data_IF_842804939607
#
_entry.id   IF_842804939607
#
_cell.length_a   1.000
_cell.length_b   1.000
_cell.length_c   1.000
_cell.angle_alpha   90.00
_cell.angle_beta   90.00
_cell.angle_gamma   90.00
#
_symmetry.space_group_name_H-M   'P 1'
#
loop_
_entity.id
_entity.type
_entity.pdbx_description
1 polymer ?
#
# COMPACT_ATOMS: atom_id res chain seq x y z
N UNK A 1 -17.94 -6.44 -1.06
CA UNK A 1 -16.96 -7.14 0.51
C UNK A 1 -17.39 -7.08 1.37
N UNK A 2 -17.36 -8.21 2.38
CA UNK A 2 -18.02 -7.82 3.38
C UNK A 2 -16.71 -7.33 4.61
N UNK A 3 -16.74 -6.77 5.46
CA UNK A 3 -15.76 -6.36 6.28
C UNK A 3 -14.92 -7.57 6.80
N UNK A 4 -14.05 -7.86 6.95
CA UNK A 4 -13.12 -9.01 7.69
C UNK A 4 -13.29 -8.92 8.87
N UNK A 5 -13.08 -9.78 9.78
CA UNK A 5 -13.14 -10.36 11.09
C UNK A 5 -12.05 -9.93 11.29
N UNK A 6 -12.33 -9.39 12.83
CA UNK A 6 -11.02 -8.59 13.73
C UNK A 6 -9.84 -9.40 13.54
N UNK A 7 -10.31 -10.85 13.97
CA UNK A 7 -9.04 -11.72 14.28
C UNK A 7 -8.29 -11.90 12.47
N UNK A 8 -8.45 -11.51 11.91
CA UNK A 8 -7.75 -11.20 10.25
C UNK A 8 -7.07 -10.15 10.20
N UNK A 9 -7.52 -9.15 10.71
CA UNK A 9 -6.68 -7.83 10.85
C UNK A 9 -5.50 -7.62 12.07
N UNK A 10 -6.05 -8.63 12.95
CA UNK A 10 -4.86 -8.08 14.17
C UNK A 10 -3.18 -9.45 13.58
N UNK A 11 -3.39 -9.45 12.71
CA UNK A 11 -2.57 -10.42 11.89
C UNK A 11 -1.46 -9.77 11.59
N UNK A 12 -2.31 -8.14 10.79
CA UNK A 12 -0.73 -7.35 10.22
C UNK A 12 -0.21 -6.69 11.59
N UNK A 13 1.10 -6.65 11.46
CA UNK A 13 2.43 -6.26 12.21
C UNK A 13 3.37 -5.15 12.08
N UNK A 14 3.79 -4.49 12.74
CA UNK A 14 4.60 -3.53 12.33
C UNK A 14 5.90 -3.49 11.38
N UNK A 15 6.42 -3.37 10.32
CA UNK A 15 7.55 -3.63 9.36
C UNK A 15 8.34 -3.14 10.53
N UNK A 16 9.62 -4.23 10.58
CA UNK A 16 10.05 -4.00 10.72
C UNK A 16 11.74 -4.48 10.27
N UNK A 17 13.53 -3.85 10.37
CA UNK A 17 14.18 -3.77 9.38
C UNK A 17 14.38 -5.82 9.05
N UNK A 18 14.21 -6.21 9.96
CA UNK A 18 14.41 -7.90 9.50
C UNK A 18 13.48 -8.68 8.79
N UNK A 19 12.36 -7.52 8.67
CA UNK A 19 11.47 -7.76 7.32
C UNK A 19 11.95 -7.48 5.89
N UNK A 20 13.03 -6.97 5.78
CA UNK A 20 13.29 -5.95 4.63
C UNK A 20 13.76 -6.74 3.25
N UNK A 21 14.46 -7.79 4.12
CA UNK A 21 15.05 -9.34 2.79
C UNK A 21 13.58 -9.67 1.86
N UNK A 22 12.68 -10.05 2.73
CA UNK A 22 11.50 -10.48 2.27
C UNK A 22 10.30 -9.60 1.65
N UNK A 23 10.30 -7.99 1.72
CA UNK A 23 9.53 -7.04 1.35
C UNK A 23 10.27 -6.48 0.10
N UNK A 24 11.50 -6.47 0.02
CA UNK A 24 12.51 -6.17 -1.29
C UNK A 24 12.43 -7.67 -2.16
N UNK A 25 12.43 -8.29 -1.75
CA UNK A 25 12.06 -9.56 -2.72
C UNK A 25 10.67 -9.32 -3.76
N UNK A 26 9.55 -9.07 -2.66
CA UNK A 26 8.49 -9.07 -3.51
C UNK A 26 8.33 -7.89 -4.08
N UNK A 27 8.52 -7.17 -3.84
CA UNK A 27 8.45 -5.83 -4.30
C UNK A 27 9.30 -5.95 -6.05
N UNK A 28 10.92 -6.30 -6.11
CA UNK A 28 11.60 -7.05 -6.95
C UNK A 28 10.88 -7.95 -8.17
N UNK A 29 9.77 -8.49 -7.30
CA UNK A 29 9.45 -9.82 -8.15
C UNK A 29 8.05 -8.94 -8.94
N UNK A 30 6.71 -7.82 -8.48
CA UNK A 30 5.93 -7.80 -9.00
C UNK A 30 6.01 -6.25 -9.70
N UNK A 31 7.17 -5.45 -9.55
CA UNK A 31 6.88 -4.33 -10.24
C UNK A 31 8.38 -4.35 -11.02
N UNK A 32 8.01 -3.24 -12.29
CA UNK A 32 9.10 -3.42 -13.09
C UNK A 32 10.24 -2.34 -12.72
N UNK A 33 9.71 -1.31 -11.80
CA UNK A 33 10.25 -0.04 -11.12
C UNK A 33 10.37 0.30 -9.64
N UNK A 34 10.98 -0.93 -8.64
CA UNK A 34 10.84 -1.31 -7.67
C UNK A 34 11.13 -0.38 -6.65
N UNK A 35 10.89 -0.14 -5.67
CA UNK A 35 11.77 0.72 -4.15
C UNK A 35 12.40 -0.43 -4.19
N UNK A 36 13.35 0.63 -3.29
CA UNK A 36 15.06 0.05 -3.02
C UNK A 36 14.78 -0.29 -1.71
N UNK A 37 15.51 -1.23 -1.01
CA UNK A 37 15.45 -1.66 0.13
C UNK A 37 15.70 -0.43 1.37
N UNK A 38 16.99 0.97 0.66
CA UNK A 38 16.70 1.74 1.37
C UNK A 38 15.78 2.96 1.51
N UNK A 39 14.96 2.80 0.38
CA UNK A 39 13.41 2.98 0.62
C UNK A 39 12.78 2.58 1.60
N UNK A 40 12.69 1.62 1.68
CA UNK A 40 11.74 0.86 3.06
C UNK A 40 12.64 1.13 4.05
N UNK A 41 13.71 1.40 4.18
CA UNK A 41 14.30 1.12 5.46
C UNK A 41 14.26 2.54 6.34
N UNK A 42 14.11 3.61 5.24
CA UNK A 42 14.11 5.08 5.45
C UNK A 42 13.09 5.37 6.08
N UNK A 43 11.82 4.89 5.23
CA UNK A 43 10.11 4.30 5.67
C UNK A 43 10.37 4.04 7.19
N UNK A 44 11.14 3.10 7.30
CA UNK A 44 10.65 2.68 8.91
C UNK A 44 11.29 3.56 10.22
N UNK A 45 12.90 4.13 9.45
CA UNK A 45 13.19 4.70 10.51
C UNK A 45 12.62 6.22 10.85
N UNK A 46 12.11 6.62 9.79
CA UNK A 46 11.16 7.88 9.53
C UNK A 46 10.05 7.94 10.34
N UNK A 47 9.21 6.62 11.30
CA UNK A 47 8.40 6.53 11.51
C UNK A 47 7.18 6.17 11.19
N UNK A 48 7.04 5.99 9.54
CA UNK A 48 5.92 5.95 8.93
C UNK A 48 5.19 5.02 9.55
N UNK A 49 4.00 4.42 9.12
CA UNK A 49 3.03 3.91 9.21
C UNK A 49 3.39 2.78 8.34
N UNK A 50 3.94 1.57 8.63
CA UNK A 50 4.30 0.71 7.70
C UNK A 50 4.18 -0.94 8.49
N UNK A 51 3.31 -1.71 7.72
CA UNK A 51 2.91 -3.01 7.85
C UNK A 51 3.27 -3.94 7.12
N UNK A 52 3.43 -4.82 7.64
CA UNK A 52 3.66 -6.80 7.09
C UNK A 52 2.33 -7.41 8.04
N UNK A 53 1.99 -8.52 6.50
CA UNK A 53 1.30 -9.37 7.15
C UNK A 53 1.73 -11.00 6.77
N UNK A 54 2.09 -11.80 7.82
CA UNK A 54 2.45 -13.04 7.24
C UNK A 54 1.40 -13.92 7.70
N UNK A 55 1.51 -15.27 6.61
CA UNK A 55 0.47 -16.12 6.77
C UNK A 55 0.92 -17.17 7.60
N UNK A 56 -0.03 -18.05 8.10
CA UNK A 56 0.06 -19.01 9.26
C UNK A 56 1.56 -19.81 9.65
N UNK A 57 1.69 -19.79 8.45
CA UNK A 57 3.38 -20.46 8.67
C UNK A 57 4.76 -19.45 8.38
N UNK A 58 4.38 -18.77 8.61
CA UNK A 58 5.24 -16.85 8.53
C UNK A 58 5.59 -16.61 7.63
N UNK A 59 5.31 -16.97 6.20
CA UNK A 59 5.33 -16.06 5.06
C UNK A 59 5.15 -14.90 4.94
N UNK A 60 5.95 -13.87 4.96
CA UNK A 60 5.61 -12.61 4.47
C UNK A 60 4.63 -12.78 2.98
N UNK A 61 3.39 -12.14 2.78
CA UNK A 61 2.57 -12.25 2.04
C UNK A 61 2.04 -10.77 1.51
N UNK A 62 1.94 -9.84 2.06
CA UNK A 62 1.28 -8.35 1.66
C UNK A 62 2.45 -7.75 2.94
N UNK A 63 2.55 -6.23 2.65
CA UNK A 63 3.17 -4.94 3.18
C UNK A 63 2.61 -3.40 2.50
N UNK A 64 2.72 -3.12 3.29
CA UNK A 64 1.99 -1.28 3.03
C UNK A 64 2.89 -0.39 4.15
N UNK A 65 2.72 1.09 3.34
CA UNK A 65 3.82 2.12 3.83
C UNK A 65 2.61 3.04 3.68
N UNK A 66 2.52 4.08 4.70
CA UNK A 66 1.56 4.97 4.55
C UNK A 66 2.09 6.34 5.50
N UNK A 67 2.05 7.50 5.37
CA UNK A 67 2.32 8.67 6.03
C UNK A 67 1.15 9.05 6.46
N UNK A 68 1.26 9.85 8.05
CA UNK A 68 -0.18 10.28 8.55
C UNK A 68 0.41 11.61 8.72
N UNK A 69 -0.63 12.78 9.08
CA UNK A 69 -0.30 13.90 8.89
C UNK A 69 -1.71 14.34 9.42
N UNK A 70 -2.10 15.53 10.19
CA UNK A 70 -2.68 15.92 11.12
C UNK A 70 -4.01 15.48 11.09
N UNK A 71 -4.70 15.03 9.71
CA UNK A 71 -5.91 15.13 9.02
C UNK A 71 -6.26 13.95 7.93
N UNK A 72 -4.53 13.56 7.80
CA UNK A 72 -4.57 13.34 6.04
C UNK A 72 -3.92 11.69 5.84
N UNK A 73 -4.25 10.83 5.66
CA UNK A 73 -3.28 9.65 5.48
C UNK A 73 -2.58 9.87 4.14
N UNK A 74 -1.72 9.32 3.62
CA UNK A 74 -0.72 9.18 2.33
C UNK A 74 -0.54 8.16 2.31
N UNK A 75 -1.26 6.99 1.65
CA UNK A 75 -0.89 5.85 1.19
C UNK A 75 0.49 5.90 0.20
N UNK A 76 1.57 5.01 0.11
CA UNK A 76 2.98 5.40 -0.49
C UNK A 76 3.05 3.90 -1.35
N UNK A 77 2.76 3.06 -0.41
CA UNK A 77 2.78 1.43 -1.17
C UNK A 77 1.85 0.31 -0.53
N UNK A 78 1.17 -0.17 -1.15
CA UNK A 78 0.45 -1.60 -0.81
C UNK A 78 0.70 -2.27 -1.63
N UNK A 79 1.31 -3.93 -1.57
CA UNK A 79 1.58 -4.63 -2.42
C UNK A 79 1.28 -6.14 -1.96
N UNK A 80 1.14 -7.21 -2.63
CA UNK A 80 0.56 -8.39 -2.04
C UNK A 80 1.38 -9.17 -3.02
N UNK A 81 2.04 -10.40 -2.31
CA UNK A 81 2.82 -11.88 -3.11
C UNK A 81 2.41 -11.74 -4.11
N UNK A 82 2.89 -12.30 -5.14
CA UNK A 82 2.58 -12.91 -6.76
C UNK A 82 1.34 -14.06 -6.48
N UNK A 83 2.16 -14.80 -5.82
CA UNK A 83 1.34 -16.10 -5.48
C UNK A 83 0.16 -16.07 -4.40
N UNK A 84 -0.51 -14.60 -3.86
CA UNK A 84 -1.67 -14.71 -2.87
C UNK A 84 -2.26 -13.62 -3.82
N UNK A 85 -1.78 -12.88 -4.72
CA UNK A 85 -2.80 -12.21 -5.51
C UNK A 85 -4.28 -12.44 -5.89
N UNK A 86 -4.84 -12.02 -5.98
CA UNK A 86 -6.63 -11.76 -6.71
C UNK A 86 -7.24 -12.82 -5.33
N UNK A 87 -6.96 -12.65 -4.34
CA UNK A 87 -7.29 -13.77 -2.87
C UNK A 87 -8.07 -12.59 -2.13
N UNK A 88 -8.32 -11.10 -2.65
CA UNK A 88 -9.10 -10.13 -1.74
C UNK A 88 -7.54 -9.70 -1.05
N UNK A 89 -6.48 -9.89 -0.61
CA UNK A 89 -5.16 -9.75 -0.10
C UNK A 89 -5.75 -8.24 0.00
N UNK A 90 -4.92 -7.61 -1.31
CA UNK A 90 -5.33 -6.47 -1.69
C UNK A 90 -5.90 -5.05 -0.97
N UNK A 91 -7.50 -5.46 -0.72
CA UNK A 91 -8.31 -5.01 -0.43
C UNK A 91 -8.56 -4.95 1.41
N UNK A 92 -8.01 -6.49 1.66
CA UNK A 92 -7.70 -6.26 2.91
C UNK A 92 -6.42 -5.48 4.11
N UNK A 93 -5.48 -5.31 2.80
CA UNK A 93 -4.45 -4.17 3.41
C UNK A 93 -5.01 -2.91 3.53
N UNK A 94 -5.47 -2.38 2.45
CA UNK A 94 -6.58 -1.39 2.06
C UNK A 94 -7.58 -0.67 3.30
N UNK A 95 -8.07 -1.84 3.63
CA UNK A 95 -9.49 -1.61 5.18
C UNK A 95 -8.36 -1.83 5.99
N UNK A 96 -6.91 -2.13 6.47
CA UNK A 96 -6.32 -2.56 7.45
C UNK A 96 -5.59 -0.79 7.72
N UNK A 97 -5.29 -0.64 6.61
CA UNK A 97 -4.96 0.88 6.28
C UNK A 97 -5.40 1.77 7.10
N UNK A 98 -6.65 1.85 6.42
CA UNK A 98 -7.85 3.00 6.23
C UNK A 98 -8.48 2.73 8.26
N UNK A 99 -7.95 1.47 8.52
CA UNK A 99 -8.43 1.41 10.23
C UNK A 99 -7.37 2.55 11.05
N UNK A 100 -6.05 2.05 10.54
CA UNK A 100 -4.93 2.39 10.98
C UNK A 100 -5.38 4.24 11.08
N UNK A 101 -5.57 4.33 10.06
CA UNK A 101 -5.51 6.10 9.96
C UNK A 101 -6.25 6.84 10.51
N UNK A 102 -7.76 5.70 10.49
CA UNK A 102 -9.06 6.26 11.38
C UNK A 102 -8.59 6.63 13.00
N UNK A 103 -8.07 5.57 13.36
CA UNK A 103 -7.36 5.49 14.52
C UNK A 103 -6.06 6.52 14.91
N UNK A 104 -5.71 7.12 14.20
CA UNK A 104 -5.22 8.44 14.08
C UNK A 104 -5.56 9.82 14.00
N UNK A 105 -6.94 9.41 13.93
CA UNK A 105 -7.34 10.82 13.41
C UNK A 105 -7.53 11.39 11.87
N UNK A 106 -7.04 10.44 11.14
CA UNK A 106 -7.26 11.20 9.53
C UNK A 106 -8.98 10.62 9.26
N UNK A 107 -8.94 11.99 8.47
CA UNK A 107 -10.16 12.30 7.62
C UNK A 107 -10.13 11.47 6.32
N UNK A 108 -8.70 11.83 5.62
CA UNK A 108 -9.15 11.58 4.67
C UNK A 108 -7.59 10.68 3.78
N UNK A 109 -8.02 9.65 2.49
CA UNK A 109 -6.63 9.06 2.79
C UNK A 109 -6.19 9.30 1.27
N UNK A 110 -4.83 10.11 0.85
CA UNK A 110 -4.66 10.26 -0.37
C UNK A 110 -3.62 8.89 -1.24
N UNK A 111 -3.27 8.79 -2.29
CA UNK A 111 -2.27 8.16 -3.14
C UNK A 111 -2.54 8.26 -4.61
N UNK A 112 -1.25 8.06 -4.93
CA UNK A 112 -1.24 8.08 -6.35
C UNK A 112 -0.80 6.54 -6.66
N UNK A 113 -1.49 6.37 -8.39
CA UNK A 113 -1.30 5.51 -8.83
C UNK A 113 -0.69 5.32 -10.25
N UNK A 114 -0.15 4.34 -11.01
CA UNK A 114 -0.13 4.06 -12.35
C UNK A 114 -1.08 3.59 -12.78
N UNK A 115 -1.82 4.74 -14.00
CA UNK A 115 -2.58 4.48 -14.94
C UNK A 115 -2.38 2.40 -15.42
N UNK A 116 -1.16 2.37 -15.58
CA UNK A 116 -1.22 0.67 -15.77
C UNK A 116 -1.34 0.11 -14.99
N UNK A 117 -1.45 0.24 -13.90
CA UNK A 117 -1.79 -0.16 -12.88
C UNK A 117 -3.47 -1.05 -12.74
N UNK A 118 -3.79 -1.44 -13.80
CA UNK A 118 -5.86 -1.37 -13.65
C UNK A 118 -6.17 -1.95 -12.79
N UNK A 119 -5.08 -3.32 -12.10
CA UNK A 119 -6.54 -3.84 -11.18
C UNK A 119 -6.13 -2.90 -9.60
N UNK A 120 -5.26 -2.14 -9.62
CA UNK A 120 -4.92 -1.36 -8.10
C UNK A 120 -6.26 -0.30 -8.36
N UNK A 121 -6.10 0.24 -9.77
CA UNK A 121 -7.37 1.86 -9.73
C UNK A 121 -8.41 1.11 -9.44
N UNK A 122 -9.18 -0.66 -10.26
CA UNK A 122 -10.11 -0.43 -9.94
C UNK A 122 -10.75 -0.86 -8.19
N UNK A 123 -9.24 -1.56 -7.78
CA UNK A 123 -10.01 -1.64 -6.41
C UNK A 123 -9.86 -0.39 -5.68
N UNK A 124 -9.14 0.28 -5.80
CA UNK A 124 -9.32 1.92 -5.41
C UNK A 124 -10.49 2.43 -5.49
N UNK A 125 -10.92 2.58 -6.60
CA UNK A 125 -12.12 3.24 -7.30
C UNK A 125 -13.27 2.37 -6.34
N UNK A 126 -13.38 0.81 -6.35
CA UNK A 126 -14.98 -0.06 -6.14
C UNK A 126 -14.60 0.72 -4.07
N UNK A 127 -13.37 0.88 -3.46
CA UNK A 127 -13.66 1.32 -1.99
C UNK A 127 -13.98 2.40 -2.27
N UNK A 128 -14.29 3.17 -3.08
CA UNK A 128 -14.79 4.52 -2.98
C UNK A 128 -13.70 5.94 -3.75
N UNK A 129 -12.77 5.54 -3.61
CA UNK A 129 -11.21 6.89 -4.07
C UNK A 129 -11.93 7.21 -5.32
N UNK A 130 -11.44 8.82 -5.55
CA UNK A 130 -12.09 9.28 -6.54
C UNK A 130 -10.57 10.50 -6.89
N UNK A 131 -10.46 10.25 -8.57
CA UNK A 131 -9.54 10.94 -9.52
C UNK A 131 -9.98 12.38 -9.05
N UNK A 132 -9.19 13.01 -8.29
CA UNK A 132 -8.60 14.47 -8.17
C UNK A 132 -7.60 15.11 -9.00
N UNK A 133 -6.77 14.29 -9.46
CA UNK A 133 -5.50 15.00 -10.34
C UNK A 133 -4.93 14.28 -11.09
N UNK A 134 -3.89 14.87 -11.57
CA UNK A 134 -2.39 13.84 -12.34
C UNK A 134 -1.65 14.75 -12.10
N UNK A 135 -0.04 13.47 -11.85
CA UNK A 135 0.97 14.23 -11.54
C UNK A 135 1.41 13.56 -13.01
N UNK A 136 1.98 14.40 -13.80
CA UNK A 136 2.68 14.13 -15.33
C UNK A 136 3.86 13.85 -14.96
N UNK A 137 4.56 12.55 -15.49
CA UNK A 137 6.10 12.53 -15.83
C UNK A 137 6.38 11.97 -14.25
N UNK A 138 5.36 11.54 -13.41
CA UNK A 138 5.60 11.41 -11.96
C UNK A 138 6.56 9.95 -12.06
N UNK A 139 6.45 8.45 -12.49
CA UNK A 139 6.97 7.47 -12.55
C UNK A 139 8.32 7.02 -13.80
N UNK A 140 8.95 6.40 -13.17
CA UNK A 140 9.42 5.97 -14.43
C UNK A 140 9.22 4.57 -14.98
N UNK A 141 9.32 4.72 -16.74
CA UNK A 141 8.71 3.53 -17.37
C UNK A 141 9.88 3.21 -18.52
N UNK A 142 9.38 2.05 -19.48
CA UNK A 142 10.67 1.53 -20.15
C UNK A 142 10.76 2.83 -21.24
N UNK A 143 9.96 3.64 -21.90
CA UNK A 143 10.05 4.14 -23.19
C UNK A 143 9.85 5.82 -22.64
N UNK A 144 8.46 6.52 -21.81
CA UNK A 144 8.50 7.18 -21.17
C UNK A 144 7.77 7.38 -20.20
N UNK A 145 8.08 8.72 -19.02
CA UNK A 145 8.09 8.86 -17.94
C UNK A 145 6.35 8.48 -18.07
N UNK A 146 5.46 7.86 -17.03
CA UNK A 146 4.57 7.18 -16.72
C UNK A 146 3.82 8.35 -15.82
N UNK A 147 2.31 8.91 -15.93
CA UNK A 147 1.89 9.91 -15.48
C UNK A 147 1.44 9.18 -13.86
N UNK A 148 0.88 10.18 -12.75
CA UNK A 148 0.85 9.03 -11.89
C UNK A 148 -0.83 9.74 -11.62
N UNK A 149 -2.11 8.98 -11.51
CA UNK A 149 -3.43 9.21 -10.91
C UNK A 149 -3.33 9.78 -9.40
N UNK A 150 -3.87 11.01 -9.43
CA UNK A 150 -4.27 11.18 -8.12
C UNK A 150 -5.32 10.52 -7.57
N UNK A 151 -5.50 10.39 -5.97
CA UNK A 151 -6.86 9.60 -5.63
C UNK A 151 -7.28 9.74 -4.34
N UNK A 152 -8.39 10.15 -3.72
CA UNK A 152 -8.42 10.35 -2.53
C UNK A 152 -9.99 9.82 -2.22
N UNK A 153 -10.28 9.64 -0.55
CA UNK A 153 -11.36 9.33 -0.39
C UNK A 153 -11.55 9.68 0.85
N UNK A 154 -13.08 9.81 1.00
CA UNK A 154 -12.97 10.23 2.56
C UNK A 154 -13.40 8.94 3.84
N UNK A 155 -13.02 8.98 4.76
CA UNK A 155 -12.37 8.00 5.87
C UNK A 155 -13.69 7.97 7.06
#
# INVERSE_FOLDING_TARGET
MSALPKSELDRYSPMVEADLSEVVAIEADIYPFPWTRGNFLDSVRAGYSVWVLRDRTGVLIAYSVMTLMIDEAHLLNLSVARHCQREGLGWRTLEWMAEVARGYGARTMLLEVRPSNVSAVRMYERYGFEKIGVRRGYYPAHTEREDAIVMRVAL
#
